data_IF_891406740037
#
_entry.id   IF_891406740037
#
_cell.length_a   1.000
_cell.length_b   1.000
_cell.length_c   1.000
_cell.angle_alpha   90.00
_cell.angle_beta   90.00
_cell.angle_gamma   90.00
#
_symmetry.space_group_name_H-M   'P 1'
#
loop_
_entity.id
_entity.type
_entity.pdbx_description
1 polymer ?
#
# COMPACT_ATOMS: atom_id res chain seq x y z
N UNK A 1 5.97 -9.91 -15.57
CA UNK A 1 5.91 -9.19 -14.40
C UNK A 1 5.36 -10.30 -13.48
N UNK A 2 5.73 -10.48 -12.23
CA UNK A 2 5.32 -11.05 -11.23
C UNK A 2 4.14 -10.49 -10.55
N UNK A 3 2.91 -10.60 -10.73
CA UNK A 3 1.96 -9.50 -10.02
C UNK A 3 1.92 -10.08 -8.58
N UNK A 4 2.37 -10.57 -8.23
CA UNK A 4 2.15 -11.27 -6.91
C UNK A 4 3.37 -10.92 -5.74
N UNK A 5 2.58 -10.72 -4.34
CA UNK A 5 3.65 -10.46 -3.49
C UNK A 5 3.88 -11.94 -2.53
N UNK A 6 5.26 -11.61 -2.11
CA UNK A 6 5.68 -12.68 -1.30
C UNK A 6 5.36 -12.48 0.12
N UNK A 7 4.90 -13.75 0.58
CA UNK A 7 3.81 -13.56 2.08
C UNK A 7 4.83 -12.69 2.89
N UNK A 8 6.29 -12.88 3.19
CA UNK A 8 6.98 -12.26 4.07
C UNK A 8 6.83 -10.47 3.89
N UNK A 9 6.65 -10.00 2.73
CA UNK A 9 6.64 -8.62 2.17
C UNK A 9 5.03 -8.44 2.87
N UNK A 10 4.25 -9.09 2.28
CA UNK A 10 2.92 -8.78 2.75
C UNK A 10 2.73 -8.95 4.39
N UNK A 11 3.30 -9.60 5.31
CA UNK A 11 3.23 -9.84 5.98
C UNK A 11 4.01 -8.24 6.83
N UNK A 12 4.93 -8.22 6.60
CA UNK A 12 5.81 -6.77 6.91
C UNK A 12 4.75 -5.53 6.87
N UNK A 13 4.36 -5.42 5.49
CA UNK A 13 3.37 -4.28 5.03
C UNK A 13 1.96 -4.12 5.78
N UNK A 14 1.46 -5.40 6.38
CA UNK A 14 0.38 -5.44 7.32
C UNK A 14 1.15 -4.94 8.58
N UNK A 15 2.06 -5.35 8.85
CA UNK A 15 2.70 -4.47 9.92
C UNK A 15 2.34 -2.97 10.27
N UNK A 16 3.06 -2.96 9.17
CA UNK A 16 3.10 -1.35 9.10
C UNK A 16 2.28 -0.49 8.93
N UNK A 17 1.30 -1.04 8.11
CA UNK A 17 0.01 -0.38 7.53
C UNK A 17 -1.23 -0.43 9.12
N UNK A 18 -0.86 -1.41 9.87
CA UNK A 18 -1.83 -1.41 10.85
C UNK A 18 -1.21 -0.72 12.20
N UNK A 19 -0.08 0.15 12.06
CA UNK A 19 0.10 1.00 12.88
C UNK A 19 0.07 2.16 12.48
N UNK A 20 -0.70 2.68 11.09
CA UNK A 20 -1.07 3.80 10.34
C UNK A 20 -2.77 3.72 11.48
N UNK A 21 -3.26 5.31 11.47
CA UNK A 21 -4.73 5.21 11.79
C UNK A 21 -5.57 4.93 10.95
N UNK A 22 -5.23 5.30 9.94
CA UNK A 22 -5.89 5.86 8.84
C UNK A 22 -6.25 5.10 7.24
N UNK A 23 -5.02 4.27 7.18
CA UNK A 23 -4.36 3.69 6.01
C UNK A 23 -5.46 2.53 6.05
N UNK A 24 -5.99 1.79 5.29
CA UNK A 24 -5.90 0.15 5.02
C UNK A 24 -5.70 -0.37 3.88
N UNK A 25 -5.58 -1.90 4.32
CA UNK A 25 -5.18 -2.68 3.24
C UNK A 25 -6.35 -3.67 2.46
N UNK A 26 -6.03 -4.14 1.64
CA UNK A 26 -7.08 -4.65 0.95
C UNK A 26 -6.53 -5.31 -0.44
N UNK A 27 -7.07 -6.88 -0.72
CA UNK A 27 -6.95 -7.63 -1.46
C UNK A 27 -7.30 -6.73 -2.88
N UNK A 28 -6.93 -7.09 -4.24
CA UNK A 28 -7.51 -6.31 -5.37
C UNK A 28 -9.00 -6.25 -5.33
N UNK A 29 -9.52 -7.54 -5.35
CA UNK A 29 -10.87 -8.26 -5.49
C UNK A 29 -11.68 -8.58 -4.42
N UNK A 30 -10.95 -7.87 -2.84
CA UNK A 30 -11.97 -8.21 -2.04
C UNK A 30 -12.23 -6.46 -1.21
N UNK A 31 -12.81 -6.97 -0.34
CA UNK A 31 -13.06 -5.40 0.93
C UNK A 31 -11.65 -5.41 1.57
N UNK A 32 -11.63 -3.98 2.30
CA UNK A 32 -10.04 -4.24 3.13
C UNK A 32 -10.63 -5.09 4.16
N UNK A 33 -9.86 -5.54 5.16
CA UNK A 33 -9.07 -6.72 6.08
C UNK A 33 -9.57 -5.97 7.60
N UNK A 34 -10.50 -6.84 8.13
CA UNK A 34 -11.00 -6.63 9.37
C UNK A 34 -10.25 -6.42 10.50
N UNK A 35 -8.94 -6.90 10.52
CA UNK A 35 -7.77 -7.07 11.02
C UNK A 35 -6.45 -7.51 10.64
N UNK A 36 -5.34 -7.00 10.89
CA UNK A 36 -4.07 -7.57 10.71
C UNK A 36 -4.19 -9.13 11.06
N UNK A 37 -4.75 -9.82 11.97
CA UNK A 37 -4.87 -11.45 11.57
C UNK A 37 -5.29 -12.12 10.36
N UNK A 38 -6.52 -11.46 10.48
CA UNK A 38 -7.08 -12.28 8.98
C UNK A 38 -6.08 -12.00 7.44
N UNK A 39 -6.28 -10.72 7.62
CA UNK A 39 -4.65 -10.18 6.13
C UNK A 39 -3.38 -11.03 6.77
N UNK A 40 -2.86 -11.67 7.35
CA UNK A 40 -2.20 -12.24 7.36
C UNK A 40 -2.60 -13.78 6.88
N UNK A 41 -3.40 -14.37 7.84
CA UNK A 41 -4.05 -15.79 7.34
C UNK A 41 -3.99 -15.67 6.02
N UNK A 42 -4.66 -14.48 5.34
CA UNK A 42 -4.93 -14.46 3.87
C UNK A 42 -4.01 -14.40 2.96
N UNK A 43 -2.77 -14.00 2.73
CA UNK A 43 -1.48 -13.85 2.20
C UNK A 43 -0.64 -15.16 2.60
N UNK A 44 -0.67 -15.82 3.59
CA UNK A 44 -0.43 -17.59 3.67
C UNK A 44 -0.65 -18.06 2.79
N UNK A 45 -2.09 -17.98 2.24
CA UNK A 45 -3.26 -18.66 1.39
C UNK A 45 -2.80 -18.23 -0.05
N UNK A 46 -2.89 -17.03 -0.27
CA UNK A 46 -2.99 -16.18 -1.61
C UNK A 46 -1.61 -15.12 -1.68
N UNK A 47 -0.94 -15.60 -2.69
CA UNK A 47 -0.03 -14.93 -3.17
C UNK A 47 -0.16 -13.15 -4.25
N UNK A 48 -1.69 -13.16 -3.77
CA UNK A 48 -2.21 -11.79 -4.60
C UNK A 48 -1.40 -10.73 -4.03
N UNK A 49 -1.33 -9.80 -5.37
CA UNK A 49 -1.46 -7.91 -5.19
C UNK A 49 -1.94 -7.36 -3.71
N UNK A 50 -1.42 -7.16 -3.13
CA UNK A 50 -2.59 -6.21 -2.27
C UNK A 50 -2.84 -4.33 -2.25
N UNK A 51 -3.65 -3.99 -2.20
CA UNK A 51 -3.72 -2.58 -2.38
C UNK A 51 -3.86 -1.83 -0.73
N UNK A 52 -3.00 -0.47 -0.87
CA UNK A 52 -3.51 0.43 0.17
C UNK A 52 -4.02 1.29 0.04
N UNK A 53 -5.10 1.66 0.61
CA UNK A 53 -6.30 3.02 0.38
C UNK A 53 -5.54 4.02 1.51
N UNK A 54 -5.36 4.71 0.67
CA UNK A 54 -4.92 6.06 1.52
C UNK A 54 -5.71 7.14 1.05
N UNK A 55 -6.50 7.85 2.46
CA UNK A 55 -7.35 8.68 2.14
C UNK A 55 -6.45 10.21 2.27
N UNK A 56 -7.28 10.90 1.40
CA UNK A 56 -6.55 12.27 1.14
C UNK A 56 -7.18 13.00 2.42
N UNK A 57 -6.58 13.79 2.71
CA UNK A 57 -6.52 14.82 4.05
C UNK A 57 -7.85 16.31 3.37
N UNK A 58 -8.97 16.11 4.18
CA UNK A 58 -9.81 17.37 3.89
C UNK A 58 -11.11 16.91 3.78
N UNK A 59 -10.73 15.60 2.47
CA UNK A 59 -11.47 14.81 1.01
C UNK A 59 -12.17 13.80 1.80
N UNK A 60 -13.59 13.27 1.66
CA UNK A 60 -13.79 11.71 1.06
C UNK A 60 -13.06 10.49 0.51
N UNK A 61 -12.19 11.39 -0.15
CA UNK A 61 -11.71 10.38 -1.54
C UNK A 61 -10.14 10.03 -0.87
N UNK A 62 -9.85 8.56 -1.86
CA UNK A 62 -8.59 7.59 -0.99
C UNK A 62 -7.75 7.61 -2.40
N UNK A 63 -6.89 7.30 -2.44
CA UNK A 63 -5.87 6.87 -3.39
C UNK A 63 -5.64 5.51 -3.46
N UNK A 64 -5.68 4.45 -4.27
CA UNK A 64 -5.33 3.61 -4.46
C UNK A 64 -3.91 3.22 -4.40
N UNK A 65 -3.00 2.35 -3.48
CA UNK A 65 -1.69 2.32 -3.98
C UNK A 65 -1.27 0.31 -4.09
N UNK A 66 -0.99 -0.16 -5.33
CA UNK A 66 -0.89 -1.26 -5.86
C UNK A 66 0.10 -1.92 -5.07
N UNK A 67 0.80 -2.91 -4.43
CA UNK A 67 1.51 -3.90 -3.89
C UNK A 67 1.97 -5.10 -4.47
N UNK A 68 3.38 -4.78 -5.33
CA UNK A 68 3.73 -6.32 -5.21
C UNK A 68 5.48 -6.73 -4.80
N UNK A 69 5.62 -7.84 -4.79
CA UNK A 69 6.86 -8.37 -4.62
C UNK A 69 7.84 -8.28 -5.85
N UNK A 70 9.05 -7.81 -5.82
CA UNK A 70 10.30 -8.20 -6.60
C UNK A 70 11.31 -8.48 -6.39
N UNK A 71 11.57 -9.78 -6.22
CA UNK A 71 12.87 -10.22 -4.87
C UNK A 71 13.21 -9.86 -4.27
N UNK A 72 13.99 -8.79 -3.48
CA UNK A 72 13.86 -8.63 -2.10
C UNK A 72 13.63 -7.07 -1.52
N UNK A 73 12.59 -6.67 -3.34
CA UNK A 73 11.99 -5.11 -2.77
C UNK A 73 10.52 -5.44 -2.70
N UNK A 74 9.78 -4.50 -2.54
CA UNK A 74 8.20 -3.97 -2.42
C UNK A 74 8.03 -3.01 -3.90
N UNK A 75 7.14 -3.07 -4.71
CA UNK A 75 6.96 -2.36 -5.52
C UNK A 75 5.37 -1.49 -5.17
N UNK A 76 5.39 -0.53 -4.97
CA UNK A 76 4.43 0.37 -4.98
C UNK A 76 4.01 1.01 -6.53
N UNK A 77 2.68 0.85 -6.87
CA UNK A 77 2.64 1.16 -7.84
C UNK A 77 0.69 1.94 -7.80
N UNK A 78 0.98 3.15 -7.85
CA UNK A 78 -0.14 3.94 -7.76
C UNK A 78 -0.98 3.71 -8.75
N UNK A 79 -2.18 3.37 -8.76
CA UNK A 79 -3.79 3.12 -9.37
C UNK A 79 -4.59 3.39 -9.50
N UNK A 80 -4.35 5.16 -8.92
CA UNK A 80 -5.62 6.03 -8.69
C UNK A 80 -5.56 7.00 -9.85
N UNK A 81 -4.30 6.92 -10.78
CA UNK A 81 -3.91 7.95 -11.87
C UNK A 81 -3.96 7.72 -12.77
N UNK A 82 -4.18 7.94 -13.87
CA UNK A 82 -3.94 8.06 -15.15
C UNK A 82 -2.54 7.64 -15.69
N UNK A 83 -1.38 7.76 -15.08
CA UNK A 83 -0.31 7.39 -14.84
C UNK A 83 0.47 7.13 -13.97
N UNK A 84 0.52 5.27 -13.59
CA UNK A 84 1.12 4.57 -12.77
C UNK A 84 2.60 5.08 -12.30
N UNK A 85 2.74 5.38 -11.37
CA UNK A 85 4.04 5.74 -10.57
C UNK A 85 4.40 4.64 -10.19
N UNK A 86 5.38 3.96 -10.70
CA UNK A 86 6.12 2.93 -9.36
C UNK A 86 7.42 3.38 -8.63
N UNK A 87 6.85 2.55 -7.14
CA UNK A 87 8.85 3.02 -6.62
C UNK A 87 9.03 1.90 -5.67
N UNK A 88 9.96 1.39 -5.61
CA UNK A 88 10.66 0.52 -5.14
C UNK A 88 10.88 0.38 -3.56
N UNK A 89 10.44 0.13 -2.44
CA UNK A 89 11.15 0.22 -1.06
C UNK A 89 12.07 -1.47 -0.48
N UNK A 90 12.93 -1.39 -0.62
CA UNK A 90 13.37 -2.47 -0.05
C UNK A 90 12.64 -2.69 1.52
N UNK A 91 13.17 -4.07 1.41
CA UNK A 91 12.43 -4.90 2.94
C UNK A 91 13.30 -4.66 4.22
N UNK A 92 14.16 -3.90 4.24
CA UNK A 92 14.62 -3.36 5.37
C UNK A 92 14.16 -1.89 5.45
N UNK A 93 13.89 -1.12 4.70
CA UNK A 93 13.26 0.34 4.70
C UNK A 93 11.68 0.37 4.83
N UNK A 94 11.06 -0.50 5.40
CA UNK A 94 9.48 -0.81 5.59
C UNK A 94 9.50 -0.03 6.27
N UNK A 95 9.79 1.15 7.34
CA UNK A 95 9.26 2.13 7.89
C UNK A 95 9.26 3.19 7.26
N UNK A 96 10.19 3.91 6.68
CA UNK A 96 9.71 4.72 5.25
C UNK A 96 8.47 4.49 4.00
N UNK A 97 7.70 3.41 4.05
CA UNK A 97 7.20 2.75 3.05
C UNK A 97 6.02 3.85 3.55
N UNK A 98 5.68 4.32 4.30
CA UNK A 98 4.60 5.66 4.56
C UNK A 98 5.26 6.99 3.91
N UNK A 99 6.21 7.59 4.40
CA UNK A 99 6.66 8.82 3.81
C UNK A 99 6.93 8.37 2.55
N UNK A 100 7.41 6.98 1.78
CA UNK A 100 7.51 7.37 0.32
C UNK A 100 6.08 7.18 -1.06
N UNK A 101 5.48 6.39 -0.11
CA UNK A 101 4.30 6.31 -0.40
C UNK A 101 2.80 7.85 -0.30
N UNK A 102 3.46 8.22 0.34
CA UNK A 102 3.03 9.93 0.96
C UNK A 102 3.34 11.18 -0.42
N UNK A 103 4.79 10.82 -0.27
CA UNK A 103 5.33 11.82 -1.08
C UNK A 103 5.11 11.63 -2.61
N UNK A 104 4.97 10.03 -2.89
CA UNK A 104 4.72 9.29 -4.27
C UNK A 104 3.45 10.35 -4.42
N UNK A 105 2.31 9.98 -3.43
CA UNK A 105 1.02 10.44 -4.13
C UNK A 105 0.99 12.09 -3.73
N UNK A 106 1.52 12.94 -2.93
CA UNK A 106 1.65 14.62 -2.45
C UNK A 106 2.36 14.91 -3.75
N UNK A 107 3.68 14.14 -4.78
CA UNK A 107 3.62 14.55 -6.01
C UNK A 107 2.78 15.00 -7.11
N UNK A 108 1.54 13.95 -7.03
CA UNK A 108 0.77 13.93 -8.15
C UNK A 108 -0.37 14.70 -7.37
N UNK A 109 -1.08 14.77 -5.90
CA UNK A 109 -2.15 15.64 -5.84
C UNK A 109 -1.95 17.47 -6.29
N UNK A 110 -2.72 17.47 -6.75
CA UNK A 110 -2.97 19.38 -7.22
C UNK A 110 -2.65 19.83 -5.63
N UNK A 111 -1.84 21.46 -6.14
CA UNK A 111 -1.47 22.02 -4.57
C UNK A 111 -2.42 22.08 -3.84
N UNK A 112 -2.46 21.77 -2.73
CA UNK A 112 -2.97 22.24 -1.62
C UNK A 112 -4.10 20.71 -1.06
N UNK A 113 -3.93 20.02 -1.77
CA UNK A 113 -4.54 18.55 -1.33
C UNK A 113 -3.57 17.43 -1.07
N UNK A 114 -3.40 16.89 0.17
CA UNK A 114 -2.58 16.03 0.63
C UNK A 114 -3.18 14.89 1.27
N UNK A 115 -2.18 13.96 1.28
CA UNK A 115 -3.06 12.73 1.87
C UNK A 115 -3.03 12.52 3.42
N UNK A 116 -3.48 11.97 4.07
CA UNK A 116 -3.76 11.96 5.70
C UNK A 116 -2.66 11.01 5.99
N UNK A 117 -2.17 12.03 7.25
CA UNK A 117 -1.10 11.27 7.78
C UNK A 117 -1.19 9.63 8.07
N UNK A 118 -0.03 9.21 8.16
CA UNK A 118 0.23 7.94 8.56
C UNK A 118 -0.60 7.24 9.94
#
# INVERSE_FOLDING_TARGET
MSNQISEQHAKTLIQVIDQSSNWKLHPEKKRAFASTEEAQKYVESHNEPLCIRVPIAGADDHLTVKVTSSGEDMVFSNVSFEEPIEKKVHSSHLKLISSTVTDMLNERLPEGTKVSSF
#
